data_IF_641575893097
#
_entry.id   IF_641575893097
#
_cell.length_a   1.000
_cell.length_b   1.000
_cell.length_c   1.000
_cell.angle_alpha   90.00
_cell.angle_beta   90.00
_cell.angle_gamma   90.00
#
_symmetry.space_group_name_H-M   'P 1'
#
loop_
_entity.id
_entity.type
_entity.pdbx_description
1 polymer ?
#
# COMPACT_ATOMS: atom_id res chain seq x y z
N UNK A 1 30.49 -7.70 -38.60
CA UNK A 1 30.44 -5.99 -38.41
C UNK A 1 29.09 -5.86 -38.96
N UNK A 2 28.02 -6.36 -38.62
CA UNK A 2 26.77 -6.01 -39.12
C UNK A 2 25.91 -4.45 -38.53
N UNK A 3 26.60 -3.46 -39.54
CA UNK A 3 25.82 -1.94 -39.03
C UNK A 3 25.22 -1.95 -40.30
N UNK A 4 23.93 -2.59 -40.72
CA UNK A 4 22.92 -2.16 -41.58
C UNK A 4 21.78 -1.10 -41.44
N UNK A 5 22.81 -0.08 -40.90
CA UNK A 5 21.62 0.98 -40.76
C UNK A 5 21.17 1.66 -41.90
N UNK A 6 20.30 1.80 -42.44
CA UNK A 6 20.29 2.73 -43.54
C UNK A 6 20.22 3.90 -43.18
N UNK A 7 21.47 4.19 -43.77
CA UNK A 7 22.01 6.01 -43.92
C UNK A 7 20.64 6.62 -44.59
N UNK A 8 20.88 8.19 -44.74
CA UNK A 8 19.11 8.61 -45.54
C UNK A 8 18.05 8.31 -44.61
N UNK A 9 17.92 8.00 -43.33
CA UNK A 9 16.81 7.92 -42.16
C UNK A 9 16.90 8.80 -41.32
N UNK A 10 16.05 9.66 -40.66
CA UNK A 10 16.47 9.74 -39.07
C UNK A 10 17.07 9.44 -38.22
N UNK A 11 16.65 7.54 -38.20
CA UNK A 11 17.33 7.16 -37.34
C UNK A 11 18.85 6.98 -37.48
N UNK A 12 19.68 6.78 -38.94
CA UNK A 12 20.77 7.05 -39.37
C UNK A 12 21.53 8.12 -38.62
N UNK A 13 20.36 9.39 -38.97
CA UNK A 13 21.49 10.54 -38.28
C UNK A 13 21.72 10.37 -37.05
N UNK A 14 20.61 10.07 -36.45
CA UNK A 14 20.43 10.32 -34.78
C UNK A 14 21.39 9.11 -34.21
N UNK A 15 21.45 8.13 -35.02
CA UNK A 15 23.07 7.21 -34.36
C UNK A 15 24.06 7.79 -34.46
N UNK A 16 24.40 8.62 -35.86
CA UNK A 16 25.92 9.32 -35.74
C UNK A 16 25.94 10.58 -34.83
N UNK A 17 24.84 11.24 -34.32
CA UNK A 17 24.84 11.98 -33.23
C UNK A 17 25.22 11.08 -32.06
N UNK A 18 24.58 10.27 -31.67
CA UNK A 18 24.75 9.51 -30.66
C UNK A 18 26.56 8.74 -30.53
N UNK A 19 27.06 8.28 -31.20
CA UNK A 19 28.31 7.49 -31.49
C UNK A 19 29.43 8.34 -31.45
N UNK A 20 28.97 10.21 -31.52
CA UNK A 20 29.63 11.16 -31.95
C UNK A 20 30.91 11.23 -33.19
N UNK A 21 30.21 10.08 -34.25
CA UNK A 21 30.67 10.22 -35.07
C UNK A 21 30.24 11.77 -36.20
N UNK A 22 31.52 12.06 -37.05
CA UNK A 22 30.29 13.18 -38.33
C UNK A 22 28.93 12.29 -39.15
N UNK A 23 28.25 12.73 -38.96
CA UNK A 23 27.24 12.36 -40.12
C UNK A 23 27.64 12.24 -41.90
N UNK A 24 27.48 10.81 -42.17
CA UNK A 24 27.76 10.76 -43.61
C UNK A 24 26.88 11.63 -44.61
N UNK A 25 27.69 12.15 -45.77
CA UNK A 25 26.70 13.11 -46.57
C UNK A 25 25.25 12.89 -46.96
N UNK A 26 25.18 11.65 -46.68
CA UNK A 26 23.66 11.05 -47.16
C UNK A 26 22.65 11.42 -46.30
N UNK A 27 23.59 11.34 -45.33
CA UNK A 27 22.26 11.95 -43.59
C UNK A 27 22.48 13.28 -43.87
N UNK A 28 23.61 13.84 -44.02
CA UNK A 28 23.29 15.24 -43.84
C UNK A 28 22.03 15.95 -44.77
N UNK A 29 22.02 15.45 -46.26
CA UNK A 29 21.17 15.48 -47.17
C UNK A 29 20.02 15.39 -46.66
N UNK A 30 19.63 14.61 -46.04
CA UNK A 30 18.41 13.83 -45.60
C UNK A 30 17.87 14.84 -44.33
N UNK A 31 19.05 15.42 -43.36
CA UNK A 31 18.45 16.47 -42.74
C UNK A 31 18.17 17.72 -42.86
N UNK A 32 18.94 18.14 -43.86
CA UNK A 32 18.54 19.13 -44.88
C UNK A 32 17.34 19.46 -45.45
N UNK A 33 16.70 18.28 -46.16
CA UNK A 33 15.83 18.20 -46.94
C UNK A 33 14.20 17.79 -45.45
N UNK A 34 14.61 17.27 -44.59
CA UNK A 34 13.56 17.13 -43.23
C UNK A 34 13.66 18.65 -42.48
N UNK A 35 14.31 19.48 -42.68
CA UNK A 35 14.32 21.10 -42.17
C UNK A 35 13.69 21.85 -42.23
N UNK A 36 14.06 21.37 -44.19
CA UNK A 36 13.42 22.75 -45.45
C UNK A 36 11.88 22.16 -45.17
N UNK A 37 11.21 20.66 -44.45
CA UNK A 37 9.97 20.16 -44.75
C UNK A 37 9.86 19.79 -46.04
N UNK A 38 10.34 19.72 -46.73
CA UNK A 38 10.43 18.67 -48.28
C UNK A 38 11.24 17.29 -48.37
N UNK A 39 10.86 16.87 -47.24
CA UNK A 39 11.38 15.14 -46.67
C UNK A 39 9.58 15.04 -46.74
N UNK A 40 9.25 14.23 -47.56
CA UNK A 40 7.76 13.64 -47.54
C UNK A 40 8.51 12.48 -46.18
N UNK A 41 7.62 12.53 -45.32
CA UNK A 41 7.57 11.64 -44.22
C UNK A 41 7.08 10.54 -45.12
N UNK A 42 8.22 9.44 -44.40
CA UNK A 42 8.10 8.36 -45.21
C UNK A 42 6.89 7.55 -44.35
N UNK A 43 5.62 7.51 -45.23
CA UNK A 43 4.70 6.39 -45.19
C UNK A 43 5.14 5.16 -44.25
N UNK A 44 4.72 5.10 -42.64
CA UNK A 44 5.61 4.01 -41.75
C UNK A 44 5.32 3.05 -42.53
N UNK A 45 7.12 2.55 -43.25
CA UNK A 45 6.89 1.28 -43.43
C UNK A 45 6.10 -0.03 -42.96
N UNK A 46 4.71 -0.41 -42.81
CA UNK A 46 3.90 -1.33 -42.35
C UNK A 46 4.99 -2.17 -42.95
N UNK A 47 6.24 -2.94 -42.41
CA UNK A 47 6.61 -4.04 -42.54
C UNK A 47 5.39 -4.74 -42.58
N UNK A 48 5.08 -5.69 -43.58
CA UNK A 48 4.51 -6.44 -43.59
C UNK A 48 4.61 -8.00 -42.54
N UNK A 49 3.71 -6.65 -41.46
CA UNK A 49 3.54 -7.42 -40.11
C UNK A 49 2.44 -8.52 -40.38
N UNK A 50 2.79 -9.94 -40.73
CA UNK A 50 1.91 -10.92 -40.82
C UNK A 50 0.65 -10.93 -40.10
N UNK A 51 -0.67 -10.58 -40.61
CA UNK A 51 -1.57 -10.43 -39.71
C UNK A 51 -1.29 -11.66 -38.69
N UNK A 52 -1.37 -11.78 -37.47
CA UNK A 52 -1.01 -12.42 -36.66
C UNK A 52 -1.90 -13.40 -36.10
N UNK A 53 -1.46 -14.78 -36.83
CA UNK A 53 -3.16 -15.61 -37.09
C UNK A 53 -3.65 -15.64 -35.67
N UNK A 54 -4.70 -16.09 -35.44
CA UNK A 54 -5.04 -16.37 -34.23
C UNK A 54 -4.98 -17.75 -33.63
N UNK A 55 -5.03 -18.25 -32.82
CA UNK A 55 -4.10 -19.65 -32.05
C UNK A 55 -3.18 -19.28 -31.75
N UNK A 56 -2.30 -18.21 -31.67
CA UNK A 56 -0.70 -17.92 -31.17
C UNK A 56 -0.48 -16.99 -29.97
N UNK A 57 0.13 -17.09 -29.00
CA UNK A 57 0.44 -16.09 -28.14
C UNK A 57 0.92 -14.77 -28.92
N UNK A 58 1.15 -14.32 -29.63
CA UNK A 58 1.08 -12.93 -30.37
C UNK A 58 -0.02 -12.59 -30.44
N UNK A 59 -1.27 -13.42 -31.27
CA UNK A 59 -2.67 -12.98 -31.31
C UNK A 59 -2.76 -12.55 -30.10
N UNK A 60 -3.03 -13.37 -29.36
CA UNK A 60 -3.45 -13.14 -28.03
C UNK A 60 -2.83 -11.65 -27.09
N UNK A 61 -1.90 -11.06 -27.33
CA UNK A 61 -1.16 -10.23 -27.18
C UNK A 61 -1.62 -9.23 -28.23
N UNK A 62 -2.24 -9.23 -29.12
CA UNK A 62 -2.78 -8.35 -30.07
C UNK A 62 -4.12 -8.04 -29.93
N UNK A 63 -4.71 -9.13 -29.41
CA UNK A 63 -6.44 -8.56 -28.80
C UNK A 63 -6.41 -7.88 -27.56
N UNK A 64 -5.40 -7.90 -26.43
CA UNK A 64 -4.78 -6.99 -25.68
C UNK A 64 -4.59 -5.67 -25.91
N UNK A 65 -3.87 -5.59 -26.60
CA UNK A 65 -2.84 -4.30 -27.50
C UNK A 65 -4.58 -3.74 -28.08
N UNK A 66 -5.50 -4.19 -28.85
CA UNK A 66 -6.48 -3.45 -29.08
C UNK A 66 -7.66 -3.06 -28.75
N UNK A 67 -7.56 -4.08 -27.09
CA UNK A 67 -8.87 -4.30 -26.24
C UNK A 67 -9.45 -4.55 -26.60
N UNK A 68 -9.50 -5.69 -26.95
CA UNK A 68 -10.58 -6.78 -28.08
C UNK A 68 -10.98 -7.96 -26.73
N UNK A 69 -11.75 -8.86 -27.15
CA UNK A 69 -12.06 -9.86 -26.38
C UNK A 69 -11.65 -11.04 -27.02
N UNK A 70 -10.19 -11.58 -26.72
CA UNK A 70 -8.96 -12.79 -27.36
C UNK A 70 -10.44 -13.46 -27.16
N UNK A 71 -9.91 -13.79 -28.59
CA UNK A 71 -10.40 -15.59 -28.94
C UNK A 71 -9.86 -16.47 -28.82
N UNK A 72 -11.16 -17.82 -28.70
CA UNK A 72 -10.59 -18.72 -27.53
C UNK A 72 -9.10 -19.80 -28.06
N UNK A 73 -8.67 -19.89 -29.36
CA UNK A 73 -7.55 -20.19 -29.34
C UNK A 73 -6.39 -19.72 -29.03
N UNK A 74 -6.73 -18.32 -29.07
CA UNK A 74 -5.47 -17.43 -28.83
C UNK A 74 -5.33 -17.40 -27.28
N UNK A 75 -6.39 -17.76 -26.17
CA UNK A 75 -6.35 -17.87 -24.70
C UNK A 75 -5.98 -18.87 -24.59
N UNK A 76 -6.68 -20.33 -25.06
CA UNK A 76 -6.17 -21.40 -24.85
C UNK A 76 -4.95 -21.58 -24.63
N UNK A 77 -3.62 -21.08 -25.91
CA UNK A 77 -2.58 -21.11 -26.65
C UNK A 77 -1.79 -20.30 -25.33
N UNK A 78 -2.66 -19.25 -25.22
CA UNK A 78 -1.63 -18.50 -23.75
C UNK A 78 -1.69 -18.81 -22.63
N UNK A 79 -2.94 -19.69 -22.16
CA UNK A 79 -2.85 -20.53 -21.28
C UNK A 79 -1.75 -21.78 -21.24
N UNK A 80 -1.45 -22.42 -22.53
CA UNK A 80 -0.43 -23.41 -22.52
C UNK A 80 0.35 -23.30 -22.05
N UNK A 81 0.93 -22.12 -22.76
CA UNK A 81 2.06 -21.58 -22.96
C UNK A 81 2.67 -21.09 -21.64
N UNK A 82 1.60 -20.30 -20.77
CA UNK A 82 1.41 -20.04 -18.98
C UNK A 82 1.62 -20.73 -18.42
N UNK A 83 1.59 -22.42 -18.49
CA UNK A 83 1.01 -23.83 -17.39
C UNK A 83 2.76 -24.57 -17.93
N UNK A 84 3.11 -24.55 -19.18
CA UNK A 84 4.51 -25.12 -19.64
C UNK A 84 5.34 -24.00 -18.65
N UNK A 85 5.29 -22.55 -19.09
CA UNK A 85 6.46 -21.94 -18.09
C UNK A 85 6.28 -22.23 -16.83
N UNK A 86 5.22 -22.00 -15.91
CA UNK A 86 5.02 -22.55 -15.18
C UNK A 86 5.85 -23.77 -14.26
N UNK A 87 5.62 -24.82 -15.34
CA UNK A 87 6.09 -26.17 -14.65
C UNK A 87 7.47 -26.27 -14.62
N UNK A 88 8.17 -25.33 -16.34
CA UNK A 88 9.52 -25.03 -16.21
C UNK A 88 10.16 -24.38 -15.17
N UNK A 89 9.50 -23.15 -14.54
CA UNK A 89 9.99 -22.58 -13.52
C UNK A 89 9.71 -23.60 -11.97
N UNK A 90 9.07 -24.37 -12.20
CA UNK A 90 8.85 -25.26 -10.96
C UNK A 90 9.88 -26.79 -10.96
N UNK A 91 10.07 -27.16 -11.88
CA UNK A 91 11.49 -27.86 -12.21
C UNK A 91 13.17 -27.49 -11.98
N UNK A 92 13.13 -26.34 -12.49
CA UNK A 92 14.39 -25.49 -12.29
C UNK A 92 14.30 -25.04 -10.82
N UNK A 93 13.24 -24.82 -9.82
CA UNK A 93 13.33 -24.81 -8.33
C UNK A 93 13.23 -26.22 -7.59
N UNK A 94 12.56 -27.36 -8.03
CA UNK A 94 13.24 -28.31 -7.32
C UNK A 94 13.98 -29.20 -7.65
N UNK A 95 14.87 -29.31 -8.77
CA UNK A 95 16.28 -29.77 -9.39
C UNK A 95 17.44 -29.02 -8.50
N UNK A 96 17.15 -28.03 -8.44
CA UNK A 96 17.92 -27.70 -6.94
C UNK A 96 19.35 -26.69 -8.22
N UNK A 97 19.14 -26.29 -9.37
CA UNK A 97 20.22 -26.16 -10.07
C UNK A 97 20.93 -25.14 -9.15
N UNK A 98 22.45 -25.00 -9.28
CA UNK A 98 23.45 -24.39 -8.40
C UNK A 98 23.08 -23.13 -8.62
N UNK A 99 22.47 -22.19 -7.78
CA UNK A 99 22.27 -21.04 -7.59
C UNK A 99 23.54 -20.35 -7.80
N UNK A 100 23.17 -19.72 -8.86
CA UNK A 100 24.13 -18.74 -9.79
C UNK A 100 25.33 -18.56 -9.04
N UNK A 101 26.80 -19.48 -8.64
CA UNK A 101 26.99 -18.84 -7.70
C UNK A 101 27.39 -17.74 -6.95
N UNK A 102 26.78 -17.11 -6.15
CA UNK A 102 26.78 -15.46 -5.49
C UNK A 102 27.84 -14.73 -6.25
N UNK A 103 27.61 -13.53 -6.86
CA UNK A 103 28.49 -12.89 -7.90
C UNK A 103 28.94 -12.19 -6.58
N UNK A 104 30.64 -12.33 -7.05
CA UNK A 104 31.19 -11.47 -5.81
C UNK A 104 30.87 -10.07 -5.63
N UNK A 105 30.41 -9.81 -4.29
CA UNK A 105 29.67 -8.19 -3.82
C UNK A 105 30.18 -7.06 -5.00
N UNK A 106 29.53 -7.15 -6.16
CA UNK A 106 29.99 -5.62 -6.77
C UNK A 106 30.01 -4.48 -5.49
N UNK A 107 31.19 -3.92 -5.76
CA UNK A 107 31.78 -3.13 -4.52
C UNK A 107 30.53 -2.09 -4.79
N UNK A 108 30.25 -1.29 -3.52
CA UNK A 108 28.69 -0.74 -2.64
C UNK A 108 28.18 0.81 -3.32
N UNK A 109 27.62 0.51 -4.78
CA UNK A 109 27.69 1.92 -5.42
C UNK A 109 27.35 3.04 -4.71
N UNK A 110 28.02 4.13 -4.24
CA UNK A 110 27.87 5.42 -3.82
C UNK A 110 26.73 5.79 -3.85
N UNK A 111 26.18 6.39 -2.60
CA UNK A 111 24.50 6.40 -2.26
C UNK A 111 24.60 8.05 -2.93
N UNK A 112 23.35 7.97 -3.68
CA UNK A 112 23.00 9.15 -4.11
C UNK A 112 21.84 9.64 -3.47
N UNK A 113 22.68 10.82 -2.06
CA UNK A 113 21.47 11.35 -1.07
C UNK A 113 20.46 11.86 -1.60
N UNK A 114 19.34 12.45 -0.97
CA UNK A 114 18.32 13.53 -1.49
C UNK A 114 17.50 12.81 -2.18
N UNK A 115 17.34 11.65 -2.48
CA UNK A 115 16.64 11.03 -3.24
C UNK A 115 15.84 9.73 -2.95
N UNK A 116 14.93 9.32 -3.46
CA UNK A 116 13.97 7.68 -2.98
C UNK A 116 14.89 6.24 -3.18
N UNK A 117 15.68 6.38 -4.12
CA UNK A 117 16.43 5.53 -4.55
C UNK A 117 17.31 5.71 -3.61
N UNK A 118 18.06 6.36 -3.07
CA UNK A 118 18.83 7.02 -1.94
C UNK A 118 18.46 6.18 -0.48
N UNK A 119 16.90 6.59 -0.15
CA UNK A 119 16.09 6.19 1.02
C UNK A 119 16.67 4.38 0.77
N UNK A 120 16.21 3.80 -0.80
CA UNK A 120 16.06 2.40 -0.74
C UNK A 120 17.56 1.54 -0.51
N UNK A 121 18.70 2.45 -0.75
CA UNK A 121 20.01 1.85 -0.57
C UNK A 121 20.33 1.67 0.67
N UNK A 122 20.47 2.84 1.88
CA UNK A 122 20.11 3.15 3.26
C UNK A 122 19.66 1.53 3.82
N UNK A 123 18.02 1.45 3.05
CA UNK A 123 17.40 0.35 3.43
C UNK A 123 17.65 -0.51 3.36
N UNK A 124 18.53 -1.42 2.34
CA UNK A 124 19.25 -2.34 1.97
C UNK A 124 20.66 -2.70 2.73
N UNK A 125 21.48 -1.62 3.12
CA UNK A 125 22.37 -1.94 4.12
C UNK A 125 22.15 -1.89 5.10
N UNK A 126 20.87 -2.08 5.71
CA UNK A 126 20.50 -1.46 7.17
C UNK A 126 21.10 -0.37 8.01
N UNK A 127 21.22 0.68 6.75
CA UNK A 127 21.81 1.68 7.64
C UNK A 127 20.50 2.64 7.75
N UNK A 128 20.41 3.56 8.87
CA UNK A 128 19.71 4.65 8.87
C UNK A 128 19.57 5.75 8.01
N UNK A 129 18.59 6.13 7.23
CA UNK A 129 18.53 7.05 6.17
C UNK A 129 18.37 8.20 6.57
N UNK A 130 19.72 8.72 5.96
CA UNK A 130 19.96 9.94 5.96
C UNK A 130 18.65 11.28 6.22
N UNK A 131 18.34 12.70 6.74
CA UNK A 131 17.67 13.34 6.49
C UNK A 131 16.97 13.92 4.89
N UNK A 132 17.79 14.30 4.08
CA UNK A 132 18.01 14.28 2.41
C UNK A 132 17.26 13.20 2.29
N UNK A 133 17.03 11.93 2.34
CA UNK A 133 16.56 11.12 1.85
C UNK A 133 14.84 10.36 2.40
N UNK A 134 14.81 10.77 3.64
CA UNK A 134 13.99 10.81 4.50
C UNK A 134 12.98 12.27 4.15
N UNK A 135 13.27 13.28 3.28
CA UNK A 135 12.88 14.27 3.23
C UNK A 135 12.00 14.22 1.42
N UNK A 136 12.89 13.78 0.88
CA UNK A 136 12.44 13.14 -0.73
C UNK A 136 11.22 12.13 -0.51
N UNK A 137 11.62 11.00 0.36
CA UNK A 137 10.64 10.33 0.11
C UNK A 137 8.98 10.78 0.88
N UNK A 138 9.10 11.83 1.74
CA UNK A 138 8.24 12.36 2.15
C UNK A 138 7.55 13.08 1.33
N UNK A 139 8.23 13.78 0.66
CA UNK A 139 7.60 14.77 -0.97
C UNK A 139 6.97 13.70 -1.81
N UNK A 140 7.34 12.68 -2.30
CA UNK A 140 7.06 11.79 -2.70
C UNK A 140 5.75 11.24 -2.29
N UNK A 141 5.81 10.99 -1.23
CA UNK A 141 4.50 10.86 -0.49
C UNK A 141 3.20 11.74 -0.93
N UNK A 142 4.05 13.01 -0.29
CA UNK A 142 2.69 14.09 -0.28
C UNK A 142 2.35 14.06 -2.40
N UNK A 143 3.08 13.92 -2.92
CA UNK A 143 2.52 14.14 -4.46
C UNK A 143 1.64 13.33 -4.81
N UNK A 144 2.17 11.60 -4.46
CA UNK A 144 1.16 10.82 -4.49
C UNK A 144 0.02 10.53 -3.82
N UNK A 145 -0.03 11.42 -2.82
CA UNK A 145 -1.24 11.68 -2.08
C UNK A 145 -2.42 12.66 -2.81
N UNK A 146 -1.34 13.85 -3.51
CA UNK A 146 -2.30 14.90 -3.97
C UNK A 146 -2.30 14.18 -5.64
N UNK A 147 -1.96 13.80 -6.19
CA UNK A 147 -2.42 13.12 -7.57
C UNK A 147 -2.68 11.83 -6.94
N UNK A 148 -3.43 11.03 -6.38
CA UNK A 148 -3.88 10.41 -6.25
C UNK A 148 -5.75 10.35 -6.11
N UNK A 149 -6.59 9.60 -7.20
CA UNK A 149 -7.52 9.77 -7.27
C UNK A 149 -8.41 10.54 -6.43
N UNK A 150 -9.15 11.23 -5.76
CA UNK A 150 -10.16 11.23 -4.82
C UNK A 150 -11.06 10.57 -4.96
N UNK A 151 -11.10 8.96 -5.14
CA UNK A 151 -12.39 8.11 -5.42
C UNK A 151 -13.41 8.61 -4.15
N UNK A 152 -14.47 9.58 -4.86
CA UNK A 152 -15.35 9.74 -3.69
C UNK A 152 -15.71 7.94 -2.87
N UNK A 153 -15.59 8.37 -1.60
CA UNK A 153 -15.86 7.25 -0.54
C UNK A 153 -17.20 7.39 -0.56
N UNK A 154 -18.36 7.15 -1.77
CA UNK A 154 -19.51 6.82 -1.97
C UNK A 154 -19.98 5.68 -0.64
N UNK A 155 -19.63 5.70 0.36
CA UNK A 155 -20.14 4.14 1.28
C UNK A 155 -21.96 4.49 1.65
N UNK A 156 -22.21 3.86 0.39
CA UNK A 156 -24.17 3.18 0.74
C UNK A 156 -24.45 3.42 1.95
N UNK A 157 -25.15 4.12 2.18
CA UNK A 157 -25.40 4.69 3.66
C UNK A 157 -25.74 3.52 4.18
N UNK A 158 -25.79 2.87 5.27
CA UNK A 158 -26.13 1.34 5.23
C UNK A 158 -27.36 1.59 6.29
N UNK A 159 -28.57 0.69 6.01
CA UNK A 159 -29.80 0.88 6.80
C UNK A 159 -29.54 1.47 8.40
N UNK A 160 -30.47 1.53 9.44
CA UNK A 160 -30.51 1.51 10.21
C UNK A 160 -30.73 0.18 11.34
N UNK A 161 -30.19 0.11 12.27
CA UNK A 161 -29.88 -1.03 13.56
C UNK A 161 -28.73 -1.96 12.72
N UNK A 162 -27.56 -1.12 12.07
CA UNK A 162 -26.05 -1.68 12.45
C UNK A 162 -25.52 -0.49 13.17
N UNK A 163 -24.35 -1.27 13.91
CA UNK A 163 -23.40 -0.15 14.70
C UNK A 163 -23.02 1.06 13.77
N UNK A 164 -22.82 1.00 12.45
CA UNK A 164 -22.20 1.61 12.17
C UNK A 164 -23.09 3.16 11.86
N UNK A 165 -24.64 2.61 11.70
CA UNK A 165 -25.60 3.65 11.81
C UNK A 165 -25.74 4.56 13.12
N UNK A 166 -25.25 3.52 14.03
CA UNK A 166 -25.28 4.41 15.15
C UNK A 166 -24.09 4.70 15.65
N UNK A 167 -23.13 4.60 15.25
CA UNK A 167 -21.77 5.99 15.20
C UNK A 167 -22.11 6.93 14.04
N UNK A 168 -23.11 6.94 13.27
CA UNK A 168 -23.42 8.28 12.41
C UNK A 168 -24.45 8.88 12.91
N UNK A 169 -25.41 8.98 13.76
CA UNK A 169 -26.18 9.54 14.29
C UNK A 169 -25.47 9.92 15.76
N UNK A 170 -24.41 9.58 16.08
CA UNK A 170 -23.51 10.60 17.03
C UNK A 170 -22.64 11.17 16.64
N UNK A 171 -22.54 11.38 14.97
CA UNK A 171 -21.52 12.38 14.60
C UNK A 171 -22.15 12.94 13.96
N UNK A 172 -23.51 13.55 13.49
CA UNK A 172 -24.84 13.63 13.23
C UNK A 172 -25.20 15.17 14.51
N UNK A 173 -25.11 14.38 15.18
CA UNK A 173 -25.65 15.04 16.82
C UNK A 173 -27.20 14.84 17.04
N UNK A 174 -27.70 13.70 16.66
CA UNK A 174 -28.82 12.74 16.75
C UNK A 174 -28.81 11.97 17.81
N UNK A 175 -30.05 11.71 18.48
CA UNK A 175 -30.53 10.84 19.28
C UNK A 175 -30.47 9.39 18.23
N UNK A 176 -29.57 8.65 18.74
CA UNK A 176 -29.14 7.13 18.26
C UNK A 176 -30.89 6.46 18.35
N UNK A 177 -31.34 6.35 17.05
CA UNK A 177 -32.73 5.19 17.59
C UNK A 177 -32.37 3.83 17.94
N UNK A 178 -33.38 3.46 18.89
CA UNK A 178 -33.34 1.72 19.37
C UNK A 178 -32.62 0.30 18.63
N UNK A 179 -32.86 0.21 17.49
CA UNK A 179 -32.05 -0.58 16.83
C UNK A 179 -31.06 -0.21 16.41
N UNK A 180 -30.14 0.68 16.43
CA UNK A 180 -29.06 1.36 16.03
C UNK A 180 -28.29 0.85 17.50
N UNK A 181 -28.67 1.62 18.88
CA UNK A 181 -28.48 1.16 20.26
C UNK A 181 -28.51 -0.24 20.42
N UNK A 182 -29.04 -1.08 19.98
CA UNK A 182 -28.85 -2.75 20.21
C UNK A 182 -27.88 -3.29 19.46
N UNK A 183 -27.56 -3.05 18.01
CA UNK A 183 -26.98 -3.40 17.28
C UNK A 183 -25.58 -3.28 17.41
N UNK A 184 -24.95 -2.10 18.58
CA UNK A 184 -23.85 -0.99 18.73
C UNK A 184 -23.78 -2.16 19.92
N UNK A 185 -24.84 -2.53 21.35
CA UNK A 185 -24.47 -3.13 22.41
C UNK A 185 -23.98 -4.76 21.52
N UNK A 186 -24.81 -5.27 21.34
CA UNK A 186 -24.14 -6.39 20.15
C UNK A 186 -22.92 -6.40 19.75
N UNK A 187 -22.45 -5.37 19.07
CA UNK A 187 -21.25 -5.26 18.37
C UNK A 187 -20.24 -5.27 19.20
N UNK A 188 -20.14 -4.58 20.28
CA UNK A 188 -19.70 -4.18 21.77
C UNK A 188 -19.31 -5.84 22.51
N UNK A 189 -20.18 -6.06 22.76
CA UNK A 189 -20.09 -7.60 23.15
C UNK A 189 -19.31 -8.51 22.07
N UNK A 190 -19.64 -8.49 20.84
CA UNK A 190 -18.94 -9.45 19.98
C UNK A 190 -17.31 -9.08 20.24
N UNK A 191 -17.12 -7.71 19.90
CA UNK A 191 -15.77 -7.54 20.08
C UNK A 191 -14.48 -7.81 21.05
N UNK A 192 -15.41 -7.74 22.32
CA UNK A 192 -14.88 -7.98 23.50
C UNK A 192 -14.88 -9.42 23.79
N UNK A 193 -15.95 -10.16 23.13
CA UNK A 193 -15.30 -12.00 22.86
C UNK A 193 -14.30 -12.45 22.26
N UNK A 194 -14.49 -11.51 21.20
CA UNK A 194 -13.15 -11.91 20.12
C UNK A 194 -12.00 -11.43 20.87
N UNK A 195 -11.87 -10.48 21.36
CA UNK A 195 -10.56 -9.86 22.40
C UNK A 195 -10.01 -10.77 23.24
N UNK A 196 -11.13 -11.40 23.92
CA UNK A 196 -10.56 -12.37 25.23
C UNK A 196 -10.37 -14.00 24.59
N UNK A 197 -11.03 -14.09 23.19
CA UNK A 197 -10.77 -15.21 22.55
C UNK A 197 -8.90 -15.14 22.28
N UNK A 198 -8.77 -14.17 21.56
CA UNK A 198 -7.45 -13.27 21.14
C UNK A 198 -6.14 -13.65 22.34
N UNK A 199 -6.57 -13.03 23.07
CA UNK A 199 -6.06 -12.93 24.59
C UNK A 199 -5.98 -14.21 25.22
N UNK A 200 -6.50 -14.81 25.21
CA UNK A 200 -6.60 -16.56 26.20
C UNK A 200 -7.40 -16.33 27.05
N UNK A 201 -8.43 -15.32 27.58
CA UNK A 201 -9.13 -15.38 28.54
C UNK A 201 -9.90 -13.92 28.92
N UNK A 202 -10.27 -13.47 29.89
CA UNK A 202 -9.74 -12.66 30.54
C UNK A 202 -8.69 -11.96 30.73
N UNK A 203 -8.06 -10.75 29.98
CA UNK A 203 -6.82 -10.80 30.74
C UNK A 203 -6.43 -10.75 32.51
N UNK A 204 -5.65 -11.65 32.83
CA UNK A 204 -5.71 -11.14 34.23
C UNK A 204 -5.27 -10.54 34.64
N UNK A 205 -5.98 -9.80 36.27
CA UNK A 205 -5.69 -8.67 36.66
C UNK A 205 -4.76 -8.54 37.43
N UNK A 206 -3.27 -8.98 36.18
CA UNK A 206 -1.77 -9.13 36.29
C UNK A 206 -1.26 -7.76 36.62
N UNK A 207 -0.65 -7.12 37.45
CA UNK A 207 0.06 -5.70 37.46
C UNK A 207 -0.81 -4.67 38.79
N UNK A 208 -2.16 -5.16 38.70
CA UNK A 208 -2.99 -4.19 40.03
C UNK A 208 -1.91 -3.90 41.08
N UNK A 209 -1.85 -2.75 41.76
CA UNK A 209 -1.30 -2.42 42.68
C UNK A 209 -1.97 -2.96 44.15
N UNK A 210 -1.15 -3.47 44.72
CA UNK A 210 -1.76 -3.45 46.17
C UNK A 210 -3.02 -2.67 46.82
N UNK A 211 -3.56 -3.61 47.68
CA UNK A 211 -4.98 -2.27 47.96
C UNK A 211 -4.45 -1.52 48.51
N UNK A 212 -4.47 -0.15 48.78
CA UNK A 212 -4.30 0.81 49.60
C UNK A 212 -5.45 1.28 50.43
N UNK A 213 -5.51 0.65 51.61
CA UNK A 213 -6.56 0.46 52.65
C UNK A 213 -6.58 1.61 53.51
N UNK A 214 -7.76 1.90 53.68
CA UNK A 214 -7.98 3.22 54.88
C UNK A 214 -8.06 4.08 53.99
N UNK A 215 -8.37 4.36 52.50
CA UNK A 215 -8.83 5.34 51.45
C UNK A 215 -9.92 5.36 50.43
N UNK A 216 -10.57 6.60 50.15
CA UNK A 216 -11.16 6.44 49.37
C UNK A 216 -10.89 5.79 48.01
N UNK A 217 -9.79 6.02 46.95
CA UNK A 217 -8.93 5.24 46.55
C UNK A 217 -9.08 3.77 46.98
N UNK A 218 -8.79 3.19 47.91
CA UNK A 218 -8.85 1.51 48.35
C UNK A 218 -10.03 0.97 48.10
N UNK A 219 -11.34 1.95 48.71
CA UNK A 219 -12.78 1.52 48.59
C UNK A 219 -12.96 1.22 46.84
N UNK A 220 -12.71 2.54 46.34
CA UNK A 220 -12.50 2.28 44.55
C UNK A 220 -12.19 0.86 43.92
N UNK A 221 -11.05 0.48 44.73
CA UNK A 221 -10.19 -0.64 44.24
C UNK A 221 -11.23 -1.81 44.59
N UNK A 222 -11.49 -1.55 45.67
CA UNK A 222 -12.40 -2.97 46.36
C UNK A 222 -13.38 -3.20 44.74
N UNK A 223 -14.33 -1.79 44.84
CA UNK A 223 -15.71 -2.09 43.51
C UNK A 223 -15.08 -2.41 42.35
N UNK A 224 -13.64 -2.09 42.21
CA UNK A 224 -13.32 -2.21 40.90
C UNK A 224 -12.60 -3.77 40.30
N UNK A 225 -12.12 -4.86 41.43
CA UNK A 225 -12.47 -6.32 41.78
C UNK A 225 -13.37 -6.85 42.13
N UNK A 226 -14.32 -6.21 42.21
CA UNK A 226 -15.99 -7.01 42.55
C UNK A 226 -15.67 -7.44 44.17
N UNK A 227 -14.91 -7.05 44.94
CA UNK A 227 -14.60 -7.22 46.56
C UNK A 227 -15.71 -6.09 47.71
N UNK A 228 -15.96 -6.77 48.51
CA UNK A 228 -16.67 -6.01 49.38
C UNK A 228 -15.50 -5.17 50.06
N UNK A 229 -15.98 -3.70 50.05
CA UNK A 229 -14.74 -2.67 50.97
C UNK A 229 -14.91 -3.02 52.18
N UNK A 230 -13.36 -3.48 52.55
CA UNK A 230 -13.48 -3.47 54.11
C UNK A 230 -13.49 -2.37 55.01
N UNK A 231 -13.54 -1.94 56.06
CA UNK A 231 -13.87 -1.51 56.98
C UNK A 231 -13.29 -0.08 56.80
N UNK A 232 -12.04 -0.40 57.01
CA UNK A 232 -11.10 0.81 57.02
C UNK A 232 -11.66 1.86 55.69
N UNK A 233 -11.66 1.16 54.53
CA UNK A 233 -11.82 1.76 53.22
C UNK A 233 -13.39 2.47 53.35
N UNK A 234 -14.55 1.82 54.19
CA UNK A 234 -15.74 2.35 54.31
C UNK A 234 -16.02 3.28 54.83
N UNK A 235 -14.77 3.65 56.37
CA UNK A 235 -15.18 5.05 57.04
C UNK A 235 -14.71 5.48 56.63
N UNK A 236 -13.68 5.46 55.52
CA UNK A 236 -12.94 6.65 55.03
C UNK A 236 -14.10 7.36 53.89
N UNK A 237 -14.27 6.50 53.38
CA UNK A 237 -15.47 6.98 52.41
C UNK A 237 -16.57 7.54 52.78
N UNK A 238 -17.13 7.27 54.24
CA UNK A 238 -18.15 8.00 54.90
C UNK A 238 -17.89 9.21 55.48
N UNK A 239 -16.86 9.28 56.12
CA UNK A 239 -16.28 10.23 56.36
C UNK A 239 -15.88 11.46 55.02
N UNK A 240 -15.66 10.67 54.15
CA UNK A 240 -15.04 11.82 53.04
C UNK A 240 -16.88 12.36 52.45
N UNK A 241 -17.73 11.31 52.61
CA UNK A 241 -19.16 11.85 52.10
C UNK A 241 -19.90 12.89 52.98
N UNK A 242 -19.72 12.57 54.44
CA UNK A 242 -19.93 13.93 55.40
C UNK A 242 -19.07 15.00 55.17
N UNK A 243 -17.76 15.17 54.96
CA UNK A 243 -16.92 16.26 54.69
C UNK A 243 -17.47 16.74 53.61
N UNK A 244 -18.02 16.19 52.64
CA UNK A 244 -18.15 16.81 50.91
C UNK A 244 -19.70 17.15 51.25
N UNK A 245 -20.87 16.60 51.92
CA UNK A 245 -21.66 17.41 52.36
C UNK A 245 -21.89 17.98 52.91
N UNK A 246 -21.35 18.23 53.98
CA UNK A 246 -21.07 19.80 55.14
C UNK A 246 -20.40 20.74 53.93
N UNK A 247 -19.54 20.89 53.52
CA UNK A 247 -19.33 21.85 52.29
C UNK A 247 -19.88 22.31 51.49
N UNK A 248 -20.53 21.38 50.64
CA UNK A 248 -22.24 21.69 50.14
C UNK A 248 -23.14 22.63 50.02
N UNK A 249 -23.37 22.06 51.96
CA UNK A 249 -24.18 22.98 52.83
C UNK A 249 -23.82 24.23 52.79
N UNK A 250 -22.76 24.23 53.13
CA UNK A 250 -22.11 26.01 53.22
C UNK A 250 -22.10 26.62 52.57
N UNK A 251 -21.84 26.10 51.16
CA UNK A 251 -21.67 26.56 50.23
C UNK A 251 -22.89 27.49 49.26
N UNK A 252 -24.10 26.53 49.77
CA UNK A 252 -25.44 26.47 49.53
C UNK A 252 -25.92 27.97 50.32
#
# INVERSE_FOLDING_TARGET
MNSNYACATEQGYLNHVRRNDAPCMTCKAWKKKNDAGEAAKAAPVRSKAQVAECGTVSGYRKHRRNSEAACAPCREEANRVSRENKAKKRTVRVAGGPKPAPQEPKEPRTIKHGTTAGYQAHKRRDEQPCEPCLAALREKSRKARADAPKKPRVRKLLPCGTAAAYLRHLRDNEEACPPCKEAQRLDSVAKRARKIAREGGPRPHAGRKPITHGTIAGRAQHVRRGEMPCDPCRIAFNEYNRQYSASRRKAA
#
